data_IF_229932182171
#
_entry.id   IF_229932182171
#
_cell.length_a   1.000
_cell.length_b   1.000
_cell.length_c   1.000
_cell.angle_alpha   90.00
_cell.angle_beta   90.00
_cell.angle_gamma   90.00
#
_symmetry.space_group_name_H-M   'P 1'
#
loop_
_entity.id
_entity.type
_entity.pdbx_description
1 polymer ?
#
# COMPACT_ATOMS: atom_id res chain seq x y z
N UNK A 1 25.53 -15.35 -1.67
CA UNK A 1 24.26 -16.16 -2.00
C UNK A 1 23.57 -16.29 -3.51
N UNK A 2 24.17 -17.71 -3.78
CA UNK A 2 24.18 -18.78 -4.79
C UNK A 2 23.03 -18.51 -5.25
N UNK A 3 22.40 -17.76 -6.48
CA UNK A 3 21.40 -17.45 -7.22
C UNK A 3 21.09 -18.79 -8.63
N UNK A 4 20.70 -19.69 -8.02
CA UNK A 4 20.27 -20.52 -8.65
C UNK A 4 19.95 -20.59 -10.47
N UNK A 5 20.40 -20.51 -11.20
CA UNK A 5 20.05 -20.05 -12.97
C UNK A 5 18.56 -20.83 -13.30
N UNK A 6 18.08 -20.41 -13.30
CA UNK A 6 16.33 -21.02 -13.48
C UNK A 6 16.80 -20.91 -15.48
N UNK A 7 16.90 -22.20 -15.72
CA UNK A 7 15.86 -22.86 -17.03
C UNK A 7 15.63 -22.37 -17.91
N UNK A 8 14.80 -21.29 -17.60
CA UNK A 8 13.47 -20.55 -18.36
C UNK A 8 13.89 -19.76 -18.17
N UNK A 9 13.79 -18.80 -20.08
CA UNK A 9 14.42 -17.07 -20.33
C UNK A 9 13.34 -16.16 -19.47
N UNK A 10 13.71 -14.84 -19.32
CA UNK A 10 13.32 -13.88 -18.68
C UNK A 10 11.85 -14.21 -18.39
N UNK A 11 11.16 -14.09 -17.42
CA UNK A 11 9.90 -14.17 -16.75
C UNK A 11 9.28 -13.64 -15.86
N UNK A 12 8.36 -13.24 -15.68
CA UNK A 12 7.64 -12.45 -14.36
C UNK A 12 6.54 -13.47 -13.59
N UNK A 13 6.19 -13.55 -12.93
CA UNK A 13 5.42 -14.28 -12.06
C UNK A 13 4.15 -12.63 -11.79
N UNK A 14 2.59 -13.85 -11.86
CA UNK A 14 1.51 -13.18 -11.70
C UNK A 14 1.70 -12.53 -10.03
N UNK A 15 1.66 -11.85 -9.94
CA UNK A 15 1.17 -10.75 -8.73
C UNK A 15 0.51 -11.25 -7.41
N UNK A 16 -0.57 -12.03 -8.24
CA UNK A 16 -2.18 -12.67 -7.36
C UNK A 16 -1.49 -14.27 -7.16
N UNK A 17 -1.34 -15.39 -7.50
CA UNK A 17 -1.33 -16.65 -7.39
C UNK A 17 0.06 -16.76 -8.07
N UNK A 18 1.21 -16.35 -8.28
CA UNK A 18 2.39 -16.59 -8.52
C UNK A 18 2.60 -17.45 -10.09
N UNK A 19 1.70 -17.91 -11.03
CA UNK A 19 2.38 -18.60 -12.57
C UNK A 19 3.33 -17.67 -12.89
N UNK A 20 3.85 -18.57 -13.36
CA UNK A 20 5.08 -17.71 -14.91
C UNK A 20 3.92 -16.90 -16.06
N UNK A 21 4.34 -16.23 -16.60
CA UNK A 21 4.19 -15.04 -17.26
C UNK A 21 5.01 -14.29 -17.70
N UNK A 22 4.81 -14.09 -19.61
CA UNK A 22 5.75 -13.21 -20.47
C UNK A 22 5.78 -11.85 -19.26
N UNK A 23 7.29 -11.58 -19.74
CA UNK A 23 7.58 -10.54 -19.36
C UNK A 23 6.93 -9.46 -20.01
N UNK A 24 6.48 -8.81 -19.16
CA UNK A 24 5.65 -6.86 -19.36
C UNK A 24 4.02 -7.48 -18.99
N UNK A 25 3.80 -8.21 -18.24
CA UNK A 25 2.40 -8.52 -18.00
C UNK A 25 2.54 -8.73 -16.56
N UNK A 26 1.52 -8.45 -15.57
CA UNK A 26 1.46 -8.30 -13.73
C UNK A 26 0.65 -9.73 -13.68
N UNK A 27 -0.44 -9.81 -14.39
CA UNK A 27 -1.26 -11.28 -14.18
C UNK A 27 -1.33 -11.93 -15.23
N UNK A 28 -1.80 -12.97 -14.55
CA UNK A 28 -2.14 -14.61 -15.67
C UNK A 28 -3.39 -14.46 -16.11
N UNK A 29 -4.09 -13.65 -15.54
CA UNK A 29 -5.84 -14.01 -16.08
C UNK A 29 -6.64 -12.69 -15.80
N UNK A 30 -7.47 -12.33 -16.52
CA UNK A 30 -8.55 -11.37 -16.48
C UNK A 30 -9.32 -11.60 -14.79
N UNK A 31 -9.19 -12.96 -14.15
CA UNK A 31 -9.45 -12.81 -12.77
C UNK A 31 -8.36 -12.32 -12.11
N UNK A 32 -7.02 -12.33 -11.89
CA UNK A 32 -6.32 -11.88 -11.30
C UNK A 32 -6.30 -10.41 -11.63
N UNK A 33 -6.68 -9.88 -12.65
CA UNK A 33 -6.15 -8.68 -13.01
C UNK A 33 -7.56 -7.84 -12.19
N UNK A 34 -8.52 -8.62 -12.21
CA UNK A 34 -10.18 -8.29 -11.08
C UNK A 34 -9.30 -8.02 -9.68
N UNK A 35 -8.59 -8.98 -9.21
CA UNK A 35 -8.56 -8.96 -7.61
C UNK A 35 -7.48 -8.27 -7.67
N UNK A 36 -6.53 -7.81 -8.66
CA UNK A 36 -5.38 -7.00 -8.33
C UNK A 36 -6.42 -5.12 -8.13
N UNK A 37 -7.03 -5.39 -8.80
CA UNK A 37 -7.89 -3.75 -9.00
C UNK A 37 -8.62 -4.05 -7.87
N UNK A 38 -9.61 -4.96 -7.40
CA UNK A 38 -10.37 -4.67 -5.95
C UNK A 38 -9.16 -4.28 -4.59
N UNK A 39 -7.96 -5.10 -4.90
CA UNK A 39 -7.07 -4.70 -3.77
C UNK A 39 -6.93 -3.09 -4.23
N UNK A 40 -6.25 -3.39 -5.42
CA UNK A 40 -5.94 -1.52 -5.46
C UNK A 40 -6.95 -0.63 -5.05
N UNK A 41 -7.85 -0.80 -5.43
CA UNK A 41 -9.07 0.15 -4.73
C UNK A 41 -9.30 0.08 -3.19
N UNK A 42 -9.25 -0.89 -2.46
CA UNK A 42 -9.28 -0.80 -1.42
C UNK A 42 -7.94 -0.32 -0.78
N UNK A 43 -6.78 -0.70 -0.69
CA UNK A 43 -5.65 0.12 -0.65
C UNK A 43 -5.73 1.66 -0.60
N UNK A 44 -6.19 1.91 -2.05
CA UNK A 44 -6.72 3.63 -2.02
C UNK A 44 -7.70 3.95 -0.49
N UNK A 45 -8.25 3.48 -1.08
CA UNK A 45 -9.77 3.73 0.13
C UNK A 45 -8.81 3.52 1.62
N UNK A 46 -8.09 2.76 2.01
CA UNK A 46 -7.51 2.78 3.16
C UNK A 46 -6.70 3.90 3.56
N UNK A 47 -5.69 4.41 2.40
CA UNK A 47 -4.73 5.14 2.18
C UNK A 47 -5.23 6.97 2.96
N UNK A 48 -6.57 7.19 2.00
CA UNK A 48 -7.45 8.38 2.11
C UNK A 48 -8.20 8.44 3.68
N UNK A 49 -8.24 7.01 4.35
CA UNK A 49 -8.60 6.83 5.88
C UNK A 49 -7.95 7.16 7.00
N UNK A 50 -6.25 6.79 6.47
CA UNK A 50 -5.37 6.90 7.37
C UNK A 50 -4.38 8.21 7.15
N UNK A 51 -4.43 9.12 5.98
CA UNK A 51 -4.41 10.65 6.21
C UNK A 51 -5.35 11.57 6.74
N UNK A 52 -6.38 11.08 6.80
CA UNK A 52 -7.82 11.96 7.58
C UNK A 52 -7.93 11.54 8.83
N UNK A 53 -6.93 10.52 9.48
CA UNK A 53 -6.88 9.64 10.91
C UNK A 53 -5.62 10.83 11.15
N UNK A 54 -4.01 10.78 9.97
CA UNK A 54 -3.18 11.68 10.74
C UNK A 54 -3.59 13.19 11.15
N UNK A 55 -4.04 13.84 10.08
CA UNK A 55 -4.49 14.97 10.12
C UNK A 55 -5.05 15.20 11.66
N UNK A 56 -6.25 14.66 11.98
CA UNK A 56 -7.09 14.81 13.00
C UNK A 56 -6.48 14.76 14.73
N UNK A 57 -5.45 13.60 14.40
CA UNK A 57 -4.47 13.44 15.41
C UNK A 57 -3.76 14.21 15.42
N UNK A 58 -2.64 14.78 14.62
CA UNK A 58 -1.96 16.40 14.80
C UNK A 58 -2.25 17.12 14.88
N UNK A 59 -3.83 17.45 14.49
CA UNK A 59 -4.62 18.99 15.02
C UNK A 59 -4.92 18.55 16.38
N UNK A 60 -5.24 17.72 16.96
CA UNK A 60 -5.62 17.26 18.50
C UNK A 60 -4.56 17.76 19.55
N UNK A 61 -3.14 17.18 18.59
CA UNK A 61 -1.69 17.25 19.49
C UNK A 61 -1.98 18.37 19.36
N UNK A 62 -1.21 18.96 18.56
CA UNK A 62 -1.14 20.65 18.77
C UNK A 62 -2.13 21.17 19.37
N UNK A 63 -3.45 20.96 19.21
CA UNK A 63 -4.14 21.89 19.87
C UNK A 63 -3.83 21.68 21.37
N UNK A 64 -4.17 20.33 21.96
CA UNK A 64 -3.81 20.06 23.50
C UNK A 64 -2.47 20.74 23.78
N UNK A 65 -1.40 21.08 23.12
CA UNK A 65 -0.49 21.73 23.29
C UNK A 65 -0.45 23.19 23.53
N UNK A 66 -1.33 24.02 22.50
CA UNK A 66 -1.76 25.28 22.63
C UNK A 66 -2.90 25.35 23.72
N UNK A 67 -3.66 24.74 24.18
CA UNK A 67 -4.62 24.71 25.34
C UNK A 67 -3.32 24.30 26.70
N UNK A 68 -2.51 23.21 27.15
CA UNK A 68 -1.79 23.52 28.31
C UNK A 68 -0.67 24.73 28.34
N UNK A 69 -0.16 24.92 26.70
CA UNK A 69 0.54 26.32 27.29
C UNK A 69 0.07 27.52 27.89
N UNK A 70 -1.38 27.77 27.04
CA UNK A 70 -2.36 28.88 27.26
C UNK A 70 -2.53 28.80 29.20
N UNK A 71 -3.21 27.66 29.27
CA UNK A 71 -3.42 27.04 30.87
C UNK A 71 -1.91 27.45 31.73
N UNK A 72 -0.79 26.54 31.28
CA UNK A 72 0.23 26.60 32.16
C UNK A 72 1.15 28.28 32.33
N UNK A 73 0.64 28.86 31.19
CA UNK A 73 1.15 30.33 31.18
C UNK A 73 0.71 31.76 32.12
N UNK A 74 -0.90 31.24 32.74
CA UNK A 74 -1.48 31.91 33.25
C UNK A 74 -1.57 32.25 35.04
#
# INVERSE_FOLDING_TARGET
>A
MSKKKEEWGPHTHCIICGNAIPEGEKTCSEECAKKYESEAKRYKQQQKMSYVFLILMGAAMVGFLLLSYFFAGG
#
